data_IF_175850759856
#
_entry.id   IF_175850759856
#
_cell.length_a   1.000
_cell.length_b   1.000
_cell.length_c   1.000
_cell.angle_alpha   90.00
_cell.angle_beta   90.00
_cell.angle_gamma   90.00
#
_symmetry.space_group_name_H-M   'P 1'
#
loop_
_entity.id
_entity.type
_entity.pdbx_description
1 polymer ?
#
# COMPACT_ATOMS: atom_id res chain seq x y z
N UNK A 1 34.97 -0.88 25.91
CA UNK A 1 33.76 -0.76 25.81
C UNK A 1 32.81 -1.42 25.22
N UNK A 2 31.91 -2.80 25.81
CA UNK A 2 31.15 -3.07 24.47
C UNK A 2 29.89 -1.91 24.29
N UNK A 3 29.87 -1.96 22.85
CA UNK A 3 28.69 -1.12 22.37
C UNK A 3 27.82 -1.99 22.22
N UNK A 4 26.72 -1.75 23.28
CA UNK A 4 25.41 -2.80 23.18
C UNK A 4 24.20 -1.70 21.80
N UNK A 5 24.77 -2.31 20.59
CA UNK A 5 23.89 -1.91 19.71
C UNK A 5 22.38 -1.37 20.04
N UNK A 6 22.03 -0.48 20.04
CA UNK A 6 21.06 0.35 20.09
C UNK A 6 19.99 -0.27 18.86
N UNK A 7 19.57 -1.30 19.48
CA UNK A 7 18.36 -1.70 17.93
C UNK A 7 17.61 -0.80 17.55
N UNK A 8 17.88 0.28 17.38
CA UNK A 8 16.39 1.26 17.08
C UNK A 8 15.84 0.83 16.14
N UNK A 9 14.47 0.37 16.92
CA UNK A 9 13.52 0.32 16.35
C UNK A 9 12.77 1.68 15.22
N UNK A 10 13.84 2.27 14.32
CA UNK A 10 13.45 3.32 13.83
C UNK A 10 11.93 2.88 12.87
N UNK A 11 10.76 3.82 13.62
CA UNK A 11 9.70 4.07 13.18
C UNK A 11 9.48 4.64 11.81
N UNK A 12 9.28 4.41 10.80
CA UNK A 12 9.34 5.48 9.57
C UNK A 12 7.92 5.85 9.06
N UNK A 13 8.10 7.34 9.18
CA UNK A 13 7.04 7.93 8.92
C UNK A 13 7.03 8.21 7.83
N UNK A 14 5.46 8.62 7.02
CA UNK A 14 5.69 8.67 5.56
C UNK A 14 4.28 9.47 5.44
N UNK A 15 4.56 10.67 4.51
CA UNK A 15 3.35 11.61 4.80
C UNK A 15 2.60 11.07 3.13
N UNK A 16 1.12 10.94 3.18
CA UNK A 16 0.08 10.66 2.27
C UNK A 16 -0.24 12.21 1.56
N UNK A 17 0.12 12.37 0.56
CA UNK A 17 -0.29 13.69 -0.38
C UNK A 17 -1.42 13.20 -0.88
N UNK A 18 -2.32 14.26 -1.05
CA UNK A 18 -3.87 13.77 -1.64
C UNK A 18 -4.15 13.65 -2.42
N UNK A 19 -4.80 11.97 -2.56
CA UNK A 19 -5.14 11.26 -3.65
C UNK A 19 -5.96 11.64 -4.75
N UNK A 20 -5.51 12.11 -5.29
CA UNK A 20 -6.64 12.28 -6.71
C UNK A 20 -6.63 11.57 -7.93
N UNK A 21 -8.14 10.48 -6.95
CA UNK A 21 -8.94 9.69 -8.01
C UNK A 21 -10.00 10.25 -7.95
N UNK A 22 -10.25 11.02 -9.52
CA UNK A 22 -10.95 12.03 -9.81
C UNK A 22 -12.56 11.37 -9.77
N UNK A 23 -12.96 11.28 -8.26
CA UNK A 23 -14.71 10.41 -8.84
C UNK A 23 -14.41 9.41 -7.46
N UNK A 24 -13.10 9.02 -6.77
CA UNK A 24 -13.54 8.44 -5.68
C UNK A 24 -12.68 9.43 -4.44
N UNK A 25 -13.70 8.91 -3.48
CA UNK A 25 -13.40 8.74 -2.17
C UNK A 25 -12.76 8.03 -1.49
N UNK A 26 -11.99 7.80 -0.64
CA UNK A 26 -10.79 6.76 -0.33
C UNK A 26 -11.24 6.49 1.18
N UNK A 27 -11.86 6.28 1.86
CA UNK A 27 -12.40 5.73 3.34
C UNK A 27 -11.45 5.73 3.79
N UNK A 28 -10.46 4.55 3.75
CA UNK A 28 -9.87 3.63 4.41
C UNK A 28 -8.61 2.99 4.03
N UNK A 29 -7.45 3.87 4.68
CA UNK A 29 -5.97 3.31 3.58
C UNK A 29 -5.38 2.60 5.01
N UNK A 30 -4.64 1.67 4.49
CA UNK A 30 -3.62 0.57 5.02
C UNK A 30 -2.74 0.60 4.68
N UNK A 31 -1.22 0.41 5.65
CA UNK A 31 -0.11 0.47 4.90
C UNK A 31 0.10 -1.40 5.21
N UNK A 32 0.76 -1.84 3.85
CA UNK A 32 0.97 -3.16 3.91
C UNK A 32 2.12 -3.82 3.78
N UNK A 33 3.26 -3.07 2.99
CA UNK A 33 4.41 -3.47 2.84
C UNK A 33 5.11 -1.96 2.51
N UNK A 34 6.38 -2.01 3.23
CA UNK A 34 7.29 -0.97 2.67
C UNK A 34 8.57 -1.23 2.14
N UNK A 35 8.34 -0.50 0.97
CA UNK A 35 9.55 -0.83 0.09
C UNK A 35 11.04 -0.28 0.29
N UNK A 36 12.49 -1.00 0.25
CA UNK A 36 13.77 -0.06 0.47
C UNK A 36 14.15 1.05 -0.29
N UNK A 37 13.23 1.69 -1.36
CA UNK A 37 13.84 2.56 -2.11
C UNK A 37 12.46 3.77 -1.75
N UNK A 38 11.65 3.69 -0.50
CA UNK A 38 10.61 4.70 -0.25
C UNK A 38 9.40 4.47 -1.02
N UNK A 39 9.31 3.59 -1.52
CA UNK A 39 7.55 2.87 -2.37
C UNK A 39 7.20 2.48 -0.96
N UNK A 40 6.04 2.60 -0.79
CA UNK A 40 4.57 1.77 -0.04
C UNK A 40 3.70 1.70 -0.49
N UNK A 41 3.90 0.00 -0.10
CA UNK A 41 2.45 -0.55 -1.07
C UNK A 41 0.93 -0.13 0.31
N UNK A 42 0.05 0.37 -0.25
CA UNK A 42 -1.37 0.59 0.14
C UNK A 42 -2.17 -0.43 -0.05
N UNK A 43 -2.94 -0.45 0.75
CA UNK A 43 -4.59 -1.39 0.75
C UNK A 43 -5.86 -0.17 0.87
N UNK A 44 -6.66 0.11 -0.05
CA UNK A 44 -7.36 1.63 0.09
C UNK A 44 -8.55 0.79 -0.42
N UNK A 45 -9.59 1.51 0.12
CA UNK A 45 -11.05 0.99 0.08
C UNK A 45 -11.87 2.68 -0.76
N UNK A 46 -11.94 2.40 -1.52
CA UNK A 46 -12.71 3.57 -2.54
C UNK A 46 -14.16 3.40 -3.28
N UNK A 47 -15.37 3.90 -2.92
CA UNK A 47 -16.14 3.71 -3.32
C UNK A 47 -16.75 2.48 -3.46
N UNK A 48 -16.39 1.78 -1.81
CA UNK A 48 -17.00 0.04 -1.13
C UNK A 48 -15.60 -0.68 -2.13
N UNK A 49 -14.92 -0.53 -3.07
CA UNK A 49 -14.27 -1.43 -3.49
C UNK A 49 -12.72 -1.41 -3.08
N UNK A 50 -12.06 -2.14 -2.44
CA UNK A 50 -10.70 -2.38 -2.52
C UNK A 50 -9.42 -2.66 -3.67
N UNK A 51 -8.93 -1.40 -3.69
CA UNK A 51 -7.72 -1.44 -4.63
C UNK A 51 -6.46 -1.76 -3.51
N UNK A 52 -5.42 -1.46 -4.57
CA UNK A 52 -3.78 -2.00 -4.24
C UNK A 52 -3.27 -0.79 -4.66
N UNK A 53 -2.32 0.06 -4.20
CA UNK A 53 -1.38 1.53 -4.48
C UNK A 53 -0.53 1.00 -4.12
N UNK A 54 0.62 1.30 -5.10
CA UNK A 54 2.06 1.96 -4.80
C UNK A 54 1.87 3.97 -4.83
N UNK A 55 2.42 3.77 -3.29
CA UNK A 55 2.71 4.78 -3.36
C UNK A 55 4.43 5.54 -3.48
N UNK A 56 5.06 6.11 -3.88
CA UNK A 56 5.71 6.81 -4.37
C UNK A 56 6.36 7.84 -3.14
N UNK A 57 6.73 7.80 -2.07
CA UNK A 57 6.95 9.40 -1.15
C UNK A 57 7.90 9.93 -1.33
N UNK A 58 8.98 10.05 -2.22
CA UNK A 58 9.65 10.66 -3.07
C UNK A 58 9.28 11.95 -3.90
N UNK A 59 8.38 11.05 -4.34
CA UNK A 59 7.53 12.22 -5.62
C UNK A 59 5.94 12.33 -5.15
N UNK A 60 5.85 11.81 -4.20
CA UNK A 60 4.22 11.96 -4.02
C UNK A 60 3.09 11.47 -4.88
N UNK A 61 3.63 10.24 -5.24
CA UNK A 61 2.33 9.75 -6.78
C UNK A 61 2.16 8.60 -6.28
N UNK A 62 0.79 8.12 -6.97
CA UNK A 62 0.11 6.79 -6.46
C UNK A 62 0.07 6.18 -7.78
N UNK A 63 0.55 5.16 -7.99
CA UNK A 63 0.27 4.00 -8.99
C UNK A 63 -0.98 3.18 -8.82
N UNK A 64 -1.73 3.84 -9.37
CA UNK A 64 -3.27 2.47 -8.91
C UNK A 64 -3.17 0.74 -9.89
N UNK A 65 -3.10 -0.21 -9.52
CA UNK A 65 -3.05 -1.41 -9.60
C UNK A 65 -4.55 -1.63 -9.45
N UNK A 66 -5.21 -1.83 -10.95
CA UNK A 66 -6.44 -2.15 -10.60
C UNK A 66 -6.28 -4.35 -10.33
N UNK A 67 -6.68 -4.68 -9.62
CA UNK A 67 -6.52 -5.96 -8.98
C UNK A 67 -8.29 -6.35 -9.49
N UNK A 68 -8.72 -7.60 -10.68
CA UNK A 68 -9.75 -7.99 -10.92
C UNK A 68 -9.99 -9.16 -10.14
N UNK A 69 -10.57 -9.56 -9.19
CA UNK A 69 -10.82 -10.73 -8.17
C UNK A 69 -11.44 -11.25 -9.40
N UNK A 70 -10.73 -11.72 -9.97
CA UNK A 70 -11.13 -13.38 -10.60
C UNK A 70 -11.37 -14.17 -9.98
N UNK A 71 -12.43 -15.23 -9.49
CA UNK A 71 -12.91 -16.27 -8.39
C UNK A 71 -12.39 -17.57 -9.47
N UNK A 72 -11.27 -17.43 -9.38
CA UNK A 72 -10.67 -18.86 -10.07
C UNK A 72 -11.43 -20.02 -9.25
N UNK A 73 -13.11 -20.61 -9.41
CA UNK A 73 -13.60 -21.97 -9.43
C UNK A 73 -12.47 -23.04 -10.01
N UNK A 74 -11.33 -23.53 -9.13
CA UNK A 74 -10.72 -25.02 -9.15
C UNK A 74 -11.68 -25.53 -9.50
N UNK A 75 -12.39 -26.13 -10.80
CA UNK A 75 -13.42 -27.27 -11.29
C UNK A 75 -12.52 -27.91 -11.47
N UNK A 76 -12.17 -29.06 -10.51
CA UNK A 76 -11.88 -30.51 -10.36
C UNK A 76 -12.70 -31.10 -11.40
N UNK A 77 -12.39 -31.09 -12.53
CA UNK A 77 -12.77 -32.33 -13.42
C UNK A 77 -11.89 -34.15 -12.88
N UNK A 78 -12.95 -34.66 -12.14
CA UNK A 78 -12.29 -36.24 -11.97
C UNK A 78 -13.22 -36.82 -12.94
#
# INVERSE_FOLDING_TARGET
>A
MKEYGIQESWTKLFTLSNMQDHGKSYMLIKVLYTFEDDKVLLQCIGNGKWNLVVYDSKNGTFKFTKFEYRNQKYVLRV
#
